data_IF_895273071003
#
_entry.id   IF_895273071003
#
_cell.length_a   1.000
_cell.length_b   1.000
_cell.length_c   1.000
_cell.angle_alpha   90.00
_cell.angle_beta   90.00
_cell.angle_gamma   90.00
#
_symmetry.space_group_name_H-M   'P 1'
#
loop_
_entity.id
_entity.type
_entity.pdbx_description
1 polymer ?
#
# COMPACT_ATOMS: atom_id res chain seq x y z
N UNK A 1 -58.13 32.29 51.36
CA UNK A 1 -57.32 32.98 49.98
C UNK A 1 -56.98 32.00 49.19
N UNK A 2 -57.65 31.95 48.27
CA UNK A 2 -57.47 30.64 47.31
C UNK A 2 -55.88 30.90 46.72
N UNK A 3 -55.23 29.58 46.71
CA UNK A 3 -53.86 29.85 46.64
C UNK A 3 -53.71 30.60 44.78
N UNK A 4 -52.75 31.30 44.65
CA UNK A 4 -52.69 31.43 43.01
C UNK A 4 -52.10 30.13 42.57
N UNK A 5 -51.01 29.78 42.87
CA UNK A 5 -50.48 28.20 41.97
C UNK A 5 -51.67 26.99 41.67
N UNK A 6 -53.05 27.09 42.43
CA UNK A 6 -53.92 26.27 41.84
C UNK A 6 -54.74 26.48 41.05
N UNK A 7 -54.50 27.88 40.65
CA UNK A 7 -55.56 28.34 39.60
C UNK A 7 -54.67 28.25 38.41
N UNK A 8 -53.51 27.82 37.97
CA UNK A 8 -52.58 27.82 37.31
C UNK A 8 -52.25 27.16 36.98
N UNK A 9 -52.49 25.92 37.96
CA UNK A 9 -51.64 24.02 37.78
C UNK A 9 -51.82 23.65 36.27
N UNK A 10 -52.87 23.92 35.77
CA UNK A 10 -53.34 23.11 34.74
C UNK A 10 -52.45 23.92 32.95
N UNK A 11 -51.82 24.91 33.23
CA UNK A 11 -50.98 26.06 32.89
C UNK A 11 -49.61 25.44 32.86
N UNK A 12 -49.05 25.26 33.97
CA UNK A 12 -48.22 24.51 34.34
C UNK A 12 -47.58 23.88 34.42
N UNK A 13 -48.65 22.62 34.27
CA UNK A 13 -48.51 21.42 34.57
C UNK A 13 -47.97 20.79 33.29
N UNK A 14 -48.04 21.18 31.91
CA UNK A 14 -47.34 20.98 31.09
C UNK A 14 -45.67 21.06 31.07
N UNK A 15 -45.65 22.09 31.48
CA UNK A 15 -44.16 22.72 31.94
C UNK A 15 -43.38 21.84 32.63
N UNK A 16 -43.96 21.50 33.85
CA UNK A 16 -43.66 20.88 34.74
C UNK A 16 -42.65 19.65 34.47
N UNK A 17 -44.39 19.07 33.61
CA UNK A 17 -44.05 17.74 33.08
C UNK A 17 -42.70 17.32 32.18
N UNK A 18 -42.42 18.48 31.37
CA UNK A 18 -41.79 18.42 30.61
C UNK A 18 -40.07 18.42 31.06
N UNK A 19 -40.33 19.39 32.65
CA UNK A 19 -39.07 19.72 32.56
C UNK A 19 -39.13 18.28 33.50
N UNK A 20 -39.54 17.41 34.25
CA UNK A 20 -39.58 16.41 34.63
C UNK A 20 -38.75 15.42 33.56
N UNK A 21 -39.05 15.44 32.19
CA UNK A 21 -38.76 14.51 30.95
C UNK A 21 -37.26 14.52 31.25
N UNK A 22 -36.25 15.57 31.45
CA UNK A 22 -35.28 16.39 31.44
C UNK A 22 -34.82 15.93 32.77
N UNK A 23 -35.07 15.68 34.13
CA UNK A 23 -34.92 15.30 34.95
C UNK A 23 -33.73 13.91 35.05
N UNK A 24 -33.55 13.37 33.62
CA UNK A 24 -33.01 12.17 32.92
C UNK A 24 -31.48 12.73 34.30
N UNK A 25 -30.91 11.93 34.71
CA UNK A 25 -29.27 11.89 35.04
C UNK A 25 -28.44 11.24 34.12
N UNK A 26 -28.21 11.79 33.01
CA UNK A 26 -27.54 11.35 31.53
C UNK A 26 -26.17 10.82 31.73
N UNK A 27 -25.16 11.98 32.50
CA UNK A 27 -24.49 11.05 33.55
C UNK A 27 -24.02 9.40 34.11
N UNK A 28 -25.11 9.90 34.98
CA UNK A 28 -25.13 8.28 35.36
C UNK A 28 -25.11 7.25 34.40
N UNK A 29 -26.62 7.46 33.90
CA UNK A 29 -26.90 6.57 32.14
C UNK A 29 -25.65 6.42 31.44
N UNK A 30 -25.14 7.60 30.56
CA UNK A 30 -24.11 7.30 30.50
C UNK A 30 -22.51 6.40 30.85
N UNK A 31 -22.74 6.60 32.20
CA UNK A 31 -21.76 5.91 33.10
C UNK A 31 -21.33 4.18 32.78
N UNK A 32 -23.05 3.55 33.45
CA UNK A 32 -23.51 2.45 33.42
C UNK A 32 -23.87 1.89 31.53
N UNK A 33 -23.24 2.46 30.88
CA UNK A 33 -23.54 2.51 29.54
C UNK A 33 -21.80 2.45 29.04
N UNK A 34 -20.82 2.96 29.19
CA UNK A 34 -19.69 2.71 28.72
C UNK A 34 -19.47 1.44 30.14
N UNK A 35 -19.14 0.95 31.19
CA UNK A 35 -19.03 0.40 31.94
C UNK A 35 -19.58 -0.91 31.03
N UNK A 36 -20.94 -1.12 30.27
CA UNK A 36 -21.74 -2.09 29.71
C UNK A 36 -20.58 -2.85 28.39
N UNK A 37 -20.46 -1.56 27.92
CA UNK A 37 -19.67 -1.70 26.61
C UNK A 37 -17.81 -2.18 26.93
N UNK A 38 -17.77 -2.19 28.01
CA UNK A 38 -16.50 -2.28 28.02
C UNK A 38 -16.30 -4.02 28.95
N UNK A 39 -17.52 -4.17 28.79
CA UNK A 39 -18.17 -5.73 29.37
C UNK A 39 -18.29 -6.49 28.02
N UNK A 40 -18.85 -6.26 26.75
CA UNK A 40 -19.37 -6.71 25.73
C UNK A 40 -17.68 -6.80 25.10
N UNK A 41 -17.25 -8.22 25.42
CA UNK A 41 -15.53 -8.67 24.85
C UNK A 41 -16.26 -9.70 24.11
N UNK A 42 -15.87 -9.40 22.63
CA UNK A 42 -15.81 -10.28 22.12
C UNK A 42 -15.34 -11.18 22.02
N UNK A 43 -15.96 -12.41 22.80
CA UNK A 43 -14.64 -14.08 22.65
C UNK A 43 -14.96 -14.85 21.52
N UNK A 44 -14.17 -15.42 20.81
CA UNK A 44 -14.31 -16.42 20.47
C UNK A 44 -14.16 -17.92 20.63
N UNK A 45 -13.94 -18.32 21.90
CA UNK A 45 -14.08 -19.59 23.06
C UNK A 45 -14.90 -19.12 23.76
N UNK A 46 -15.91 -18.80 24.07
CA UNK A 46 -17.13 -18.64 25.12
C UNK A 46 -16.15 -18.04 26.33
N UNK A 47 -16.00 -17.07 26.17
CA UNK A 47 -14.61 -16.27 27.14
C UNK A 47 -13.28 -16.56 27.52
N UNK A 48 -12.89 -17.77 27.05
CA UNK A 48 -11.36 -17.85 27.68
C UNK A 48 -10.48 -17.42 26.87
N UNK A 49 -10.46 -16.64 25.74
CA UNK A 49 -9.46 -16.06 25.35
C UNK A 49 -10.42 -14.44 25.12
N UNK A 50 -9.99 -13.38 25.41
CA UNK A 50 -10.65 -12.12 25.40
C UNK A 50 -9.46 -11.54 24.66
N UNK A 51 -10.10 -11.09 23.49
CA UNK A 51 -8.81 -9.87 22.18
C UNK A 51 -9.18 -8.89 22.21
N UNK A 52 -8.49 -7.85 22.98
CA UNK A 52 -8.66 -6.66 22.24
C UNK A 52 -8.63 -6.22 21.25
N UNK A 53 -9.81 -5.66 20.68
CA UNK A 53 -9.99 -5.40 19.06
C UNK A 53 -9.01 -4.54 18.77
N UNK A 54 -9.62 -3.48 20.15
CA UNK A 54 -8.55 -1.89 19.32
C UNK A 54 -6.84 -2.09 19.54
N UNK A 55 -6.68 -2.56 20.29
CA UNK A 55 -4.95 -2.96 20.12
C UNK A 55 -4.90 -3.62 18.84
N UNK A 56 -5.91 -4.98 18.71
CA UNK A 56 -5.48 -5.46 17.24
C UNK A 56 -5.42 -4.95 15.91
N UNK A 57 -6.34 -4.21 15.79
CA UNK A 57 -7.07 -3.43 15.15
C UNK A 57 -5.74 -1.67 14.86
N UNK A 58 -5.16 -1.53 15.79
CA UNK A 58 -4.54 -0.41 16.14
C UNK A 58 -2.77 -1.41 15.26
N UNK A 59 -2.53 -2.48 16.04
CA UNK A 59 -1.16 -3.18 15.35
C UNK A 59 -1.30 -3.34 13.75
N UNK A 60 -2.54 -3.98 13.58
CA UNK A 60 -2.66 -4.15 12.05
C UNK A 60 -2.23 -3.30 11.08
N UNK A 61 -3.18 -1.45 11.54
CA UNK A 61 -2.70 -0.35 10.84
C UNK A 61 -1.78 -0.32 10.96
N UNK A 62 -0.92 -0.34 11.97
CA UNK A 62 0.38 0.67 12.26
C UNK A 62 1.23 -0.59 11.41
N UNK A 63 1.64 -1.85 11.31
CA UNK A 63 2.16 -2.89 10.78
C UNK A 63 2.18 -2.39 9.37
N UNK A 64 0.81 -2.57 8.62
CA UNK A 64 0.54 -2.08 7.08
C UNK A 64 1.20 -1.22 6.50
N UNK A 65 1.31 0.27 7.34
CA UNK A 65 1.53 1.14 7.29
C UNK A 65 2.89 1.72 7.39
N UNK A 66 3.86 0.87 7.81
CA UNK A 66 5.09 0.47 7.81
C UNK A 66 5.29 -0.27 6.81
N UNK A 67 5.03 -1.27 6.68
CA UNK A 67 5.28 -2.11 5.33
C UNK A 67 5.34 -1.34 4.03
N UNK A 68 4.11 -1.00 3.93
CA UNK A 68 3.53 0.26 2.80
C UNK A 68 4.97 1.25 2.46
N UNK A 69 5.96 1.64 3.83
CA UNK A 69 7.07 2.66 3.92
C UNK A 69 7.89 1.77 3.31
N UNK A 70 8.23 0.72 4.03
CA UNK A 70 9.43 -0.29 3.65
C UNK A 70 9.53 -0.39 1.69
N UNK A 71 8.51 -0.45 0.93
CA UNK A 71 8.21 -1.06 0.09
C UNK A 71 8.73 0.20 -0.73
N UNK A 72 8.14 1.51 -0.36
CA UNK A 72 9.07 2.73 -0.95
C UNK A 72 10.01 2.70 -0.94
N UNK A 73 10.70 2.72 -0.16
CA UNK A 73 12.27 2.48 0.27
C UNK A 73 13.05 1.51 -0.43
N UNK A 74 12.25 0.42 -0.71
CA UNK A 74 13.17 -0.63 -1.40
C UNK A 74 13.38 0.02 -2.80
N UNK A 75 11.73 0.48 -3.71
CA UNK A 75 12.19 0.57 -4.74
C UNK A 75 13.02 2.53 -5.03
N UNK A 76 12.85 3.10 -4.14
CA UNK A 76 13.82 4.04 -4.17
C UNK A 76 15.63 3.98 -4.10
N UNK A 77 15.81 2.96 -3.39
CA UNK A 77 16.82 1.95 -3.48
C UNK A 77 17.67 1.57 -4.50
N UNK A 78 16.41 0.58 -5.07
CA UNK A 78 16.88 -0.22 -6.44
C UNK A 78 17.05 1.18 -7.83
N UNK A 79 16.61 2.31 -7.74
CA UNK A 79 16.53 3.31 -8.50
C UNK A 79 17.81 3.83 -8.52
N UNK A 80 18.18 4.05 -6.91
CA UNK A 80 19.65 4.80 -6.51
C UNK A 80 20.85 3.29 -6.95
N UNK A 81 20.79 2.34 -7.02
CA UNK A 81 21.46 1.40 -7.22
C UNK A 81 21.55 1.18 -8.35
N UNK A 82 20.71 1.53 -9.36
CA UNK A 82 21.01 1.62 -10.86
C UNK A 82 21.71 2.60 -11.57
N UNK A 83 21.27 3.67 -10.97
CA UNK A 83 22.01 4.75 -11.65
C UNK A 83 23.45 4.64 -11.05
N UNK A 84 23.68 4.27 -9.51
CA UNK A 84 25.23 4.00 -9.04
C UNK A 84 26.12 3.26 -10.45
N UNK A 85 25.07 2.28 -10.92
CA UNK A 85 25.84 1.88 -11.43
C UNK A 85 25.74 1.70 -12.95
N UNK A 86 24.76 2.37 -13.47
CA UNK A 86 25.33 2.98 -14.97
C UNK A 86 26.48 4.66 -14.49
N UNK A 87 26.27 5.04 -13.88
CA UNK A 87 27.22 6.20 -13.48
C UNK A 87 28.77 5.64 -13.71
N UNK A 88 29.00 4.49 -12.75
CA UNK A 88 30.22 3.88 -12.65
C UNK A 88 30.54 2.78 -13.75
N UNK A 89 29.48 3.08 -14.93
CA UNK A 89 30.03 2.38 -16.21
C UNK A 89 29.85 3.34 -17.14
N UNK A 90 29.90 4.81 -17.12
CA UNK A 90 30.53 5.19 -17.87
C UNK A 90 31.68 6.42 -17.23
N UNK A 91 32.16 6.26 -16.16
CA UNK A 91 33.34 6.38 -15.71
C UNK A 91 34.64 5.77 -15.67
N UNK A 92 34.33 4.26 -15.83
CA UNK A 92 35.24 3.14 -16.76
C UNK A 92 35.11 3.56 -18.11
N UNK A 93 34.81 4.15 -18.97
CA UNK A 93 34.83 4.28 -20.74
C UNK A 93 35.69 5.71 -20.28
N UNK A 94 36.87 5.74 -21.01
CA UNK A 94 37.68 6.47 -21.30
C UNK A 94 36.64 7.22 -22.23
N UNK A 95 36.94 8.68 -22.35
CA UNK A 95 36.03 9.79 -23.74
C UNK A 95 36.90 9.09 -25.28
N UNK A 96 35.95 8.30 -26.11
CA UNK A 96 36.95 8.05 -27.13
C UNK A 96 37.08 9.00 -28.08
N UNK A 97 37.24 10.62 -27.61
CA UNK A 97 37.78 11.36 -28.24
C UNK A 97 38.52 11.71 -27.36
N UNK A 98 40.12 11.86 -28.15
CA UNK A 98 41.59 12.29 -27.70
C UNK A 98 41.77 13.98 -27.52
N UNK A 99 42.10 14.50 -26.36
CA UNK A 99 42.63 15.92 -26.40
C UNK A 99 42.52 16.92 -27.66
N UNK A 100 43.09 16.01 -28.58
CA UNK A 100 42.83 16.93 -30.15
C UNK A 100 41.47 16.48 -30.58
N UNK A 101 40.62 15.95 -30.26
CA UNK A 101 39.37 16.01 -30.82
C UNK A 101 39.27 14.59 -31.70
N UNK A 102 40.33 13.74 -32.20
CA UNK A 102 40.11 12.77 -32.63
C UNK A 102 39.51 11.55 -31.99
N UNK A 103 38.39 10.97 -32.47
CA UNK A 103 37.85 9.65 -32.23
C UNK A 103 38.95 8.59 -32.98
N UNK A 104 39.06 7.74 -31.55
CA UNK A 104 40.41 6.58 -31.97
C UNK A 104 39.33 5.37 -32.45
N UNK A 105 38.61 4.98 -32.41
CA UNK A 105 38.10 3.89 -32.71
C UNK A 105 36.63 3.95 -33.91
N UNK A 106 37.07 5.41 -34.60
CA UNK A 106 36.65 6.37 -35.83
C UNK A 106 37.61 5.81 -36.64
N UNK A 107 37.73 4.45 -37.50
CA UNK A 107 38.94 4.40 -38.41
C UNK A 107 38.48 5.53 -39.55
N UNK A 108 39.08 6.31 -39.61
CA UNK A 108 39.55 7.23 -40.87
C UNK A 108 40.72 6.25 -41.38
N UNK A 109 40.62 5.19 -42.19
CA UNK A 109 42.19 4.89 -42.90
C UNK A 109 42.22 5.86 -44.31
N UNK A 110 43.35 5.68 -44.68
CA UNK A 110 43.82 6.90 -45.78
C UNK A 110 43.12 5.67 -46.99
N UNK A 111 42.27 6.99 -47.82
CA UNK A 111 41.73 6.62 -48.83
C UNK A 111 40.65 5.81 -49.06
N UNK A 112 39.50 6.78 -49.01
CA UNK A 112 38.71 7.06 -50.27
C UNK A 112 38.13 5.58 -50.67
N UNK A 113 37.74 4.44 -50.30
CA UNK A 113 36.66 3.82 -50.64
C UNK A 113 35.50 4.69 -50.53
N UNK A 114 34.43 4.99 -51.25
CA UNK A 114 33.32 5.30 -50.72
C UNK A 114 32.48 3.96 -50.28
N UNK A 115 31.82 3.76 -49.11
CA UNK A 115 31.03 2.87 -48.44
C UNK A 115 29.77 3.41 -48.95
N UNK A 116 29.70 2.43 -50.02
CA UNK A 116 28.62 2.49 -50.64
C UNK A 116 27.16 1.75 -49.58
N UNK A 117 26.25 2.80 -49.26
CA UNK A 117 25.07 2.56 -48.83
C UNK A 117 24.69 1.02 -49.04
N UNK A 118 24.56 -0.05 -48.15
CA UNK A 118 24.06 -1.36 -48.98
C UNK A 118 22.60 -0.70 -48.68
N UNK A 119 21.49 -0.87 -49.78
CA UNK A 119 20.41 -0.68 -50.00
C UNK A 119 19.56 -1.99 -48.83
N UNK A 120 18.55 -1.02 -48.38
CA UNK A 120 17.27 -1.38 -47.85
C UNK A 120 16.98 -2.81 -48.45
N UNK A 121 16.70 -3.14 -49.19
CA UNK A 121 16.89 -4.42 -50.30
C UNK A 121 17.71 -5.54 -49.91
N UNK A 122 18.51 -5.45 -49.28
CA UNK A 122 20.12 -6.46 -49.30
C UNK A 122 19.53 -7.81 -47.79
N UNK A 123 18.71 -6.76 -46.61
CA UNK A 123 18.44 -7.51 -45.44
C UNK A 123 17.81 -8.89 -45.96
N UNK A 124 18.49 -9.96 -45.71
CA UNK A 124 17.87 -11.08 -45.81
C UNK A 124 16.51 -11.66 -45.00
N UNK A 125 15.23 -11.67 -45.91
CA UNK A 125 14.11 -11.69 -44.72
C UNK A 125 13.92 -12.34 -43.09
N UNK A 126 14.11 -11.93 -42.17
CA UNK A 126 14.24 -12.23 -40.65
C UNK A 126 13.39 -13.24 -41.56
N UNK A 127 12.41 -14.16 -41.80
CA UNK A 127 11.20 -14.99 -41.53
C UNK A 127 11.66 -17.07 -40.77
N UNK A 128 13.85 -16.88 -41.27
CA UNK A 128 14.07 -18.07 -40.29
C UNK A 128 14.87 -17.67 -39.28
N UNK A 129 15.31 -16.90 -38.52
CA UNK A 129 15.91 -16.49 -37.59
C UNK A 129 14.65 -16.63 -36.14
N UNK A 130 14.32 -18.02 -36.16
CA UNK A 130 13.21 -18.61 -35.03
C UNK A 130 14.03 -18.08 -33.92
N UNK A 131 13.00 -17.16 -33.20
CA UNK A 131 13.79 -16.92 -31.70
C UNK A 131 13.38 -18.30 -30.99
N UNK A 132 14.01 -19.16 -30.79
CA UNK A 132 13.88 -20.45 -29.76
C UNK A 132 14.07 -20.00 -28.35
N UNK A 133 13.07 -19.79 -28.02
CA UNK A 133 12.90 -19.46 -25.92
C UNK A 133 13.12 -20.62 -26.13
N UNK A 134 13.38 -21.43 -25.27
CA UNK A 134 12.76 -22.95 -24.64
C UNK A 134 12.21 -22.38 -23.41
N UNK A 135 11.00 -23.12 -23.89
CA UNK A 135 9.57 -22.85 -22.84
C UNK A 135 10.01 -24.13 -21.78
N UNK A 136 10.62 -23.79 -20.78
CA UNK A 136 10.71 -24.71 -19.59
C UNK A 136 9.70 -23.72 -18.65
N UNK A 137 8.45 -24.46 -19.34
CA UNK A 137 7.14 -24.46 -18.20
C UNK A 137 7.10 -25.82 -17.78
N UNK A 138 7.38 -25.43 -16.36
CA UNK A 138 6.79 -26.75 -15.66
C UNK A 138 5.63 -26.30 -14.98
N UNK A 139 4.49 -27.49 -15.17
CA UNK A 139 3.56 -27.35 -15.27
C UNK A 139 3.04 -27.71 -13.37
N UNK A 140 2.42 -26.90 -13.07
CA UNK A 140 1.67 -26.70 -12.21
C UNK A 140 1.87 -27.62 -11.06
N UNK A 141 2.60 -26.99 -10.11
CA UNK A 141 2.35 -27.07 -8.45
C UNK A 141 1.03 -27.00 -8.48
N UNK A 142 0.11 -28.56 -8.23
CA UNK A 142 -1.12 -28.21 -7.72
C UNK A 142 -1.46 -27.68 -6.20
N UNK A 143 -1.71 -26.64 -6.52
CA UNK A 143 -2.63 -26.17 -4.92
C UNK A 143 -3.22 -27.47 -3.94
N UNK A 144 -2.37 -27.62 -2.92
CA UNK A 144 -3.01 -28.66 -1.99
C UNK A 144 -3.47 -27.35 -0.63
N UNK A 145 -4.70 -27.61 -1.18
CA UNK A 145 -5.10 -26.39 0.23
C UNK A 145 -5.21 -27.32 1.46
N UNK A 146 -4.61 -26.32 2.47
CA UNK A 146 -4.73 -27.27 4.32
C UNK A 146 -5.87 -27.45 4.49
N UNK A 147 -6.10 -28.26 4.87
CA UNK A 147 -7.50 -28.51 5.59
C UNK A 147 -7.87 -27.77 6.60
N UNK A 148 -8.22 -26.92 7.42
CA UNK A 148 -8.54 -26.48 8.40
C UNK A 148 -9.59 -27.53 9.45
N UNK A 149 -8.99 -27.99 10.28
CA UNK A 149 -9.62 -29.17 11.45
C UNK A 149 -10.30 -28.26 11.88
N UNK A 150 -11.70 -28.61 12.55
CA UNK A 150 -12.39 -27.92 12.96
C UNK A 150 -12.87 -28.41 14.44
N UNK A 151 -12.17 -27.94 15.53
CA UNK A 151 -12.45 -27.97 17.23
C UNK A 151 -12.32 -26.67 17.54
#
# INVERSE_FOLDING_TARGET
MEDPESRFLHFLQPIRDLTKNWEVDVAAQLGEYLEELEQICVSFDGGKTTMNFIEAALLIQGSACIYSKKVEYLYSLVYQALDFISNKKREKMPASVGEDGADTDAATGPAAEKEEFLSLNDIQDASKANMHLKDDRQPTVSLSAIPISPV
#
